data_IF_198777021439
#
_entry.id   IF_198777021439
#
_cell.length_a   1.000
_cell.length_b   1.000
_cell.length_c   1.000
_cell.angle_alpha   90.00
_cell.angle_beta   90.00
_cell.angle_gamma   90.00
#
_symmetry.space_group_name_H-M   'P 1'
#
loop_
_entity.id
_entity.type
_entity.pdbx_description
1 polymer ?
#
# COMPACT_ATOMS: atom_id res chain seq x y z
N UNK A 1 11.17 11.22 -8.99
CA UNK A 1 11.62 10.01 -8.28
C UNK A 1 10.35 9.90 -6.75
N UNK A 2 9.88 8.22 -6.95
CA UNK A 2 9.04 7.47 -6.54
C UNK A 2 9.26 8.02 -5.06
N UNK A 3 8.42 7.95 -3.98
CA UNK A 3 8.93 8.01 -2.48
C UNK A 3 8.78 6.45 -2.10
N UNK A 4 9.93 6.35 -1.55
CA UNK A 4 10.06 4.59 -1.41
C UNK A 4 10.59 4.67 0.18
N UNK A 5 10.25 3.31 1.03
CA UNK A 5 10.60 3.40 2.30
C UNK A 5 10.95 1.48 2.27
N UNK A 6 12.07 1.01 3.29
CA UNK A 6 11.83 -0.03 3.82
C UNK A 6 11.12 0.30 5.25
N UNK A 7 10.55 -1.13 5.35
CA UNK A 7 9.48 -1.43 6.51
C UNK A 7 10.64 -2.04 7.85
N UNK A 8 10.84 -1.81 9.05
CA UNK A 8 11.37 -2.57 9.93
C UNK A 8 10.00 -3.05 10.83
N UNK A 9 10.40 -4.15 11.86
CA UNK A 9 9.53 -4.31 12.85
C UNK A 9 10.05 -4.02 14.20
N UNK A 10 10.07 -3.38 14.79
CA UNK A 10 10.17 -3.28 16.39
C UNK A 10 8.77 -2.94 17.45
N UNK A 11 9.12 -4.17 17.89
CA UNK A 11 8.35 -5.05 18.60
C UNK A 11 6.72 -4.94 18.28
N UNK A 12 5.26 -4.20 18.37
CA UNK A 12 4.43 -4.09 17.35
C UNK A 12 4.01 -3.14 16.50
N UNK A 13 5.27 -2.47 16.51
CA UNK A 13 4.84 -0.81 15.52
C UNK A 13 5.96 -1.59 14.34
N UNK A 14 5.01 -0.80 13.04
CA UNK A 14 6.18 -0.85 11.87
C UNK A 14 7.07 0.82 12.22
N UNK A 15 7.99 0.54 11.85
CA UNK A 15 9.17 1.88 11.41
C UNK A 15 9.65 1.49 9.88
N UNK A 16 9.36 3.19 9.46
CA UNK A 16 9.62 3.46 7.74
C UNK A 16 10.63 4.12 7.73
N UNK A 17 12.03 3.51 7.01
CA UNK A 17 13.48 4.00 6.71
C UNK A 17 13.04 4.09 5.42
N UNK A 18 13.67 5.43 4.68
CA UNK A 18 13.26 5.61 2.96
C UNK A 18 14.85 5.49 2.37
N UNK A 19 14.17 4.64 1.59
CA UNK A 19 14.72 3.69 0.37
C UNK A 19 15.25 4.43 -0.40
N UNK A 20 16.41 4.05 -1.49
CA UNK A 20 16.56 4.40 -2.71
C UNK A 20 16.94 2.87 -3.10
N UNK A 21 16.19 2.79 -4.76
CA UNK A 21 16.10 1.12 -4.71
C UNK A 21 15.43 1.98 -6.97
N UNK A 22 16.47 1.81 -7.63
CA UNK A 22 16.01 2.42 -9.07
C UNK A 22 16.06 0.89 -9.14
N UNK A 23 15.80 -0.47 -9.20
CA UNK A 23 15.56 -1.34 -9.73
C UNK A 23 14.21 -1.15 -9.68
N UNK A 24 13.91 -1.42 -7.98
CA UNK A 24 11.97 -1.20 -7.90
C UNK A 24 11.50 -0.18 -8.52
N UNK A 25 12.18 1.34 -8.66
CA UNK A 25 11.53 2.03 -8.81
C UNK A 25 11.39 1.73 -11.07
N UNK A 26 12.08 0.77 -11.68
CA UNK A 26 12.02 0.90 -12.79
C UNK A 26 11.01 0.24 -13.20
N UNK A 27 11.02 -1.19 -11.90
CA UNK A 27 9.84 -2.21 -11.96
C UNK A 27 8.49 -1.44 -11.92
N UNK A 28 8.11 -0.62 -10.66
CA UNK A 28 6.87 -0.05 -10.71
C UNK A 28 6.53 0.76 -11.92
N UNK A 29 7.57 1.31 -12.94
CA UNK A 29 7.12 2.16 -13.95
C UNK A 29 7.22 1.37 -15.18
N UNK A 30 7.03 0.10 -15.22
CA UNK A 30 7.07 -0.99 -16.31
C UNK A 30 5.59 -1.74 -16.19
N UNK A 31 5.02 -1.29 -14.92
CA UNK A 31 3.56 -2.07 -14.64
C UNK A 31 3.93 -3.44 -14.21
N UNK A 32 2.53 -3.91 -15.40
CA UNK A 32 1.70 -5.64 -14.92
C UNK A 32 2.96 -6.66 -15.18
N UNK A 33 4.09 -6.41 -15.15
CA UNK A 33 4.84 -7.75 -15.55
C UNK A 33 6.52 -7.06 -14.29
N UNK A 34 6.23 -7.45 -13.24
CA UNK A 34 6.89 -6.86 -11.93
C UNK A 34 7.90 -8.30 -11.93
N UNK A 35 8.98 -8.12 -12.96
CA UNK A 35 9.44 -9.67 -12.76
C UNK A 35 10.42 -9.66 -11.33
N UNK A 36 9.77 -11.14 -10.99
CA UNK A 36 10.16 -11.71 -9.20
C UNK A 36 9.00 -10.87 -8.13
N UNK A 37 7.99 -10.37 -8.84
CA UNK A 37 6.86 -10.04 -8.00
C UNK A 37 5.94 -10.37 -8.32
N UNK A 38 4.77 -10.95 -7.57
CA UNK A 38 3.47 -11.41 -7.80
C UNK A 38 2.41 -10.91 -6.87
N UNK A 39 1.32 -10.31 -7.82
CA UNK A 39 0.46 -9.29 -7.30
C UNK A 39 -0.37 -10.54 -6.45
N UNK A 40 -0.73 -9.90 -5.28
CA UNK A 40 -1.54 -10.98 -4.27
C UNK A 40 -2.99 -9.91 -4.08
N UNK A 41 -3.04 -9.02 -3.80
CA UNK A 41 -4.42 -8.54 -3.74
C UNK A 41 -4.41 -7.12 -3.89
N UNK A 42 -5.21 -6.88 -3.98
CA UNK A 42 -5.61 -4.78 -3.75
C UNK A 42 -6.52 -4.91 -2.92
N UNK A 43 -6.38 -4.18 -2.04
CA UNK A 43 -7.58 -3.58 -0.51
C UNK A 43 -7.57 -1.83 -1.06
N UNK A 44 -8.54 -1.51 -0.31
CA UNK A 44 -9.33 -0.41 -0.13
C UNK A 44 -10.06 0.29 -1.55
N UNK A 45 -10.58 1.38 -1.93
CA UNK A 45 -10.99 2.08 -3.24
C UNK A 45 -10.18 2.86 -3.94
N UNK A 46 -10.25 2.08 -5.62
CA UNK A 46 -9.52 2.94 -6.43
C UNK A 46 -9.74 4.49 -6.83
N UNK A 47 -10.71 4.88 -6.39
CA UNK A 47 -11.49 6.18 -6.52
C UNK A 47 -10.84 7.07 -5.40
N UNK A 48 -10.45 6.39 -4.19
CA UNK A 48 -10.39 7.35 -3.21
C UNK A 48 -8.42 6.86 -2.26
N UNK A 49 -8.32 5.55 -1.80
CA UNK A 49 -6.94 5.09 -1.36
C UNK A 49 -7.79 3.36 -1.24
N UNK A 50 -6.06 3.01 -2.20
CA UNK A 50 -5.81 1.43 -2.18
C UNK A 50 -4.84 1.05 -2.26
N UNK A 51 -4.17 0.08 -1.68
CA UNK A 51 -3.15 -0.48 -1.45
C UNK A 51 -3.16 -2.14 -2.29
N UNK A 52 -1.96 -1.91 -3.20
CA UNK A 52 -1.66 -2.84 -4.45
C UNK A 52 -0.95 -3.82 -3.23
N UNK A 53 -0.73 -4.97 -3.28
CA UNK A 53 -0.02 -5.91 -2.38
C UNK A 53 0.68 -7.04 -3.41
N UNK A 54 1.98 -6.80 -3.30
CA UNK A 54 3.12 -7.75 -4.17
C UNK A 54 3.84 -8.49 -3.22
N UNK A 55 4.11 -9.84 -3.47
CA UNK A 55 4.64 -10.83 -2.95
C UNK A 55 5.81 -11.07 -3.47
N UNK A 56 7.09 -11.33 -2.84
CA UNK A 56 8.53 -11.55 -3.54
C UNK A 56 8.19 -13.20 -4.43
N UNK A 57 8.47 -13.42 -5.67
CA UNK A 57 8.48 -14.54 -6.20
C UNK A 57 9.01 -15.65 -5.52
N UNK A 58 10.47 -15.79 -5.35
CA UNK A 58 11.35 -16.20 -4.58
C UNK A 58 12.04 -15.19 -3.44
N UNK A 59 11.93 -16.04 -2.25
CA UNK A 59 12.42 -15.59 -1.17
C UNK A 59 11.29 -15.11 -0.28
N UNK A 60 11.65 -13.64 0.78
CA UNK A 60 10.87 -13.54 1.99
C UNK A 60 10.69 -11.95 1.42
N UNK A 61 9.35 -11.80 2.21
CA UNK A 61 8.62 -10.00 1.97
C UNK A 61 8.05 -10.05 0.71
N UNK A 62 8.21 -8.68 0.25
CA UNK A 62 7.15 -8.45 -0.51
C UNK A 62 7.41 -6.77 -0.76
N UNK A 63 6.53 -5.86 -1.37
CA UNK A 63 6.06 -4.64 -1.38
C UNK A 63 4.54 -4.39 -0.92
N UNK A 64 4.59 -3.17 -0.95
CA UNK A 64 2.84 -2.44 -0.97
C UNK A 64 3.28 -1.15 -1.82
N UNK A 65 2.49 -1.02 -2.28
CA UNK A 65 2.41 0.33 -3.68
C UNK A 65 1.11 0.98 -2.93
N UNK A 66 1.18 1.85 -2.26
CA UNK A 66 -0.19 3.02 -2.31
C UNK A 66 -0.71 3.97 -3.24
N UNK A 67 -1.60 3.89 -3.34
CA UNK A 67 -2.53 4.86 -4.29
C UNK A 67 -3.88 5.16 -4.14
N UNK A 68 -3.65 7.21 -4.49
CA UNK A 68 -5.00 7.83 -4.25
C UNK A 68 -5.37 7.94 -5.64
N UNK A 69 -6.34 8.38 -6.17
CA UNK A 69 -7.11 8.92 -7.56
C UNK A 69 -6.17 9.53 -8.64
N UNK A 70 -5.09 10.68 -8.06
CA UNK A 70 -3.80 10.94 -9.06
C UNK A 70 -2.90 9.95 -9.37
N UNK A 71 -2.18 8.39 -8.48
CA UNK A 71 -1.40 8.23 -9.05
C UNK A 71 -0.68 6.85 -7.53
N UNK A 72 0.62 6.98 -7.91
CA UNK A 72 0.99 5.76 -6.93
C UNK A 72 1.92 7.15 -5.96
N UNK A 73 1.08 7.05 -4.48
CA UNK A 73 1.86 8.27 -3.37
C UNK A 73 3.21 7.81 -3.02
N UNK A 74 3.16 6.27 -2.65
CA UNK A 74 4.67 6.01 -2.31
C UNK A 74 4.67 4.38 -2.07
N UNK A 75 5.90 3.84 -1.94
CA UNK A 75 5.91 2.16 -2.66
C UNK A 75 6.83 1.93 -0.23
N UNK A 76 6.28 0.50 0.03
CA UNK A 76 7.13 0.42 1.04
C UNK A 76 7.42 -0.80 1.38
N UNK A 77 8.53 -1.34 1.33
CA UNK A 77 8.99 -2.35 1.29
C UNK A 77 8.91 -3.39 2.57
N UNK A 78 8.96 -4.67 2.30
CA UNK A 78 9.22 -5.39 3.60
C UNK A 78 10.07 -7.16 3.31
N UNK A 79 10.98 -6.56 4.09
CA UNK A 79 11.89 -7.58 3.43
C UNK A 79 11.93 -9.11 4.25
N UNK A 80 10.99 -8.78 4.91
CA UNK A 80 10.99 -10.19 5.82
C UNK A 80 9.38 -10.94 5.65
N UNK A 81 8.80 -11.93 6.20
CA UNK A 81 7.28 -12.43 6.22
C UNK A 81 7.10 -11.41 7.12
N UNK A 82 7.72 -11.34 8.42
CA UNK A 82 7.08 -10.65 9.35
C UNK A 82 6.25 -9.10 9.48
N UNK A 83 7.86 -8.74 8.47
CA UNK A 83 7.21 -7.29 8.64
C UNK A 83 5.88 -7.43 7.20
N UNK A 84 5.96 -8.56 6.45
CA UNK A 84 5.12 -8.22 5.42
C UNK A 84 3.62 -8.87 5.78
N UNK A 85 3.86 -9.89 6.92
CA UNK A 85 2.75 -9.85 7.03
C UNK A 85 1.60 -8.73 8.73
N UNK A 86 2.33 -7.65 9.34
CA UNK A 86 2.12 -6.65 9.48
C UNK A 86 1.89 -5.60 9.46
N UNK A 87 2.58 -5.27 7.95
CA UNK A 87 2.57 -4.15 7.06
C UNK A 87 0.71 -4.40 5.94
N UNK A 88 0.62 -5.71 6.24
CA UNK A 88 -0.44 -6.20 5.17
C UNK A 88 -2.12 -5.51 5.89
N UNK A 89 -1.82 -5.76 7.57
CA UNK A 89 -2.80 -5.57 8.37
C UNK A 89 -2.54 -4.12 8.82
N UNK A 90 -2.07 -3.72 8.86
CA UNK A 90 -1.24 -1.78 8.55
C UNK A 90 -2.45 -1.32 7.44
N UNK A 91 -1.78 -1.42 6.51
CA UNK A 91 -2.21 -0.91 5.34
C UNK A 91 -3.59 -1.53 4.71
N UNK A 92 -4.25 -2.46 5.54
CA UNK A 92 -6.02 -2.84 5.17
C UNK A 92 -6.47 -2.09 6.13
N UNK A 93 -6.21 -2.05 7.56
CA UNK A 93 -7.14 -0.98 8.12
C UNK A 93 -6.87 0.33 7.88
N UNK A 94 -5.54 0.86 7.50
CA UNK A 94 -5.75 2.31 6.39
C UNK A 94 -6.12 2.57 5.68
N UNK A 95 -6.55 1.89 4.82
CA UNK A 95 -7.70 1.88 3.74
C UNK A 95 -8.95 1.91 4.02
N UNK A 96 -9.36 1.07 5.09
CA UNK A 96 -10.61 0.89 5.60
C UNK A 96 -11.05 2.17 6.09
N UNK A 97 -10.45 2.45 6.61
CA UNK A 97 -10.41 3.53 7.58
C UNK A 97 -10.24 5.10 6.86
N UNK A 98 -10.13 5.04 5.36
CA UNK A 98 -10.09 6.23 4.78
C UNK A 98 -11.68 5.95 4.12
N UNK A 99 -11.79 5.02 3.69
CA UNK A 99 -13.39 4.81 3.04
C UNK A 99 -14.05 5.10 3.96
N UNK A 100 -14.42 4.27 5.03
CA UNK A 100 -15.05 4.72 6.36
C UNK A 100 -15.60 6.32 6.50
N UNK A 101 -14.19 6.86 6.57
CA UNK A 101 -14.52 8.08 6.75
C UNK A 101 -14.66 9.57 5.43
N UNK A 102 -14.51 8.65 4.33
CA UNK A 102 -15.14 9.32 3.08
C UNK A 102 -17.23 9.07 3.20
N UNK A 103 -17.09 7.41 3.60
CA UNK A 103 -18.70 7.07 3.66
C UNK A 103 -19.53 8.06 4.74
N UNK A 104 -19.28 8.87 6.16
CA UNK A 104 -19.04 9.44 6.95
C UNK A 104 -19.50 10.71 6.09
N UNK A 105 -19.18 11.68 5.49
CA UNK A 105 -19.29 12.86 4.78
C UNK A 105 -19.58 12.78 3.18
N UNK A 106 -19.76 11.86 2.36
CA UNK A 106 -20.77 11.59 1.57
C UNK A 106 -22.09 11.49 2.08
N UNK A 107 -22.28 10.66 3.04
CA UNK A 107 -23.84 10.41 3.43
C UNK A 107 -24.16 11.86 4.11
N UNK A 108 -23.70 13.04 4.63
CA UNK A 108 -24.17 14.34 4.90
C UNK A 108 -24.43 15.05 4.22
N UNK A 109 -24.66 14.89 2.74
CA UNK A 109 -25.21 15.71 1.97
C UNK A 109 -26.08 15.78 1.10
N UNK A 110 -27.33 14.64 2.00
CA UNK A 110 -28.32 14.04 1.91
C UNK A 110 -29.04 15.06 2.87
N UNK A 111 -29.88 16.53 2.64
CA UNK A 111 -30.90 17.44 3.39
C UNK A 111 -31.76 16.06 3.95
N UNK A 112 -32.00 15.84 4.49
CA UNK A 112 -33.26 14.65 5.11
C UNK A 112 -34.62 16.11 4.65
N UNK A 113 -35.14 15.80 3.29
CA UNK A 113 -36.35 16.07 2.86
C UNK A 113 -37.31 15.81 4.02
N UNK A 114 -37.37 16.97 5.06
CA UNK A 114 -38.82 17.42 5.38
C UNK A 114 -40.14 17.63 4.87
#
# INVERSE_FOLDING_TARGET
MSEMYTIHVDGNQLRFEPRQDGVLEDVLAQGSHLGGYDAVSRMGDPGLLHCAVFRRGEGHGGFFAIHDQDGLLFTAVAESNLAYALAQGFFGGMVSEARYGADIFENMDDPDEC
#
